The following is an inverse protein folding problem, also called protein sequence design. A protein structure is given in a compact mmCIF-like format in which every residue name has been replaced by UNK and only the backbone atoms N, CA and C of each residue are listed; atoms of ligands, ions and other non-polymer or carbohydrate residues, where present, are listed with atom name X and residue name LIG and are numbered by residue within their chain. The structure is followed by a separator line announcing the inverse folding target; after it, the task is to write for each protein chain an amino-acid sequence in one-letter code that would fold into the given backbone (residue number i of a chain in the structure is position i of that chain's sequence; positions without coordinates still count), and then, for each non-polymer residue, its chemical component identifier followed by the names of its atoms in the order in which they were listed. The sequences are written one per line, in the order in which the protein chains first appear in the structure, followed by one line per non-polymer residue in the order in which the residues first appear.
data_IF_884802221203
#
_entry.id   IF_884802221203
#
_cell.length_a   1.000
_cell.length_b   1.000
_cell.length_c   1.000
_cell.angle_alpha   90.00
_cell.angle_beta   90.00
_cell.angle_gamma   90.00
#
_symmetry.space_group_name_H-M   'P 1'
#
loop_
_entity.id
_entity.type
_entity.pdbx_description
1 polymer ?
#
# COMPACT_ATOMS: atom_id res chain seq x y z
N UNK A 1 -12.51 21.75 8.89
CA UNK A 1 -11.85 21.58 7.67
C UNK A 1 -10.86 20.66 7.79
N UNK A 2 -9.99 19.80 7.02
CA UNK A 2 -8.97 19.95 6.98
C UNK A 2 -7.93 20.77 6.30
N UNK A 3 -6.95 21.49 6.50
CA UNK A 3 -6.07 22.56 5.60
C UNK A 3 -5.21 21.75 4.70
N UNK A 4 -5.67 21.66 3.65
CA UNK A 4 -4.70 20.94 3.03
C UNK A 4 -3.24 22.01 2.19
N UNK A 5 -2.40 20.91 1.70
CA UNK A 5 -1.35 22.07 1.25
C UNK A 5 -1.55 22.59 -0.37
N UNK A 6 -1.29 23.84 -0.56
CA UNK A 6 -1.76 24.00 -1.77
C UNK A 6 -1.26 23.08 -2.85
N UNK A 7 -0.23 22.41 -2.96
CA UNK A 7 0.32 21.75 -4.20
C UNK A 7 -1.03 20.06 -4.06
N UNK A 8 -1.83 20.22 -3.31
CA UNK A 8 -2.36 19.58 -3.49
C UNK A 8 -3.96 19.41 -4.21
N UNK A 9 -4.56 21.06 -4.21
CA UNK A 9 -5.69 20.74 -5.35
C UNK A 9 -5.52 20.78 -6.81
N UNK A 10 -3.96 20.89 -6.72
CA UNK A 10 -3.82 20.81 -8.73
C UNK A 10 -3.81 19.35 -8.75
N UNK A 11 -3.03 18.22 -7.87
CA UNK A 11 -2.67 17.00 -7.96
C UNK A 11 -3.80 16.04 -8.13
N UNK A 12 -5.38 16.75 -7.21
CA UNK A 12 -6.79 16.09 -7.38
C UNK A 12 -7.16 16.83 -8.75
N UNK A 13 -6.61 17.46 -9.65
CA UNK A 13 -7.36 17.92 -11.01
C UNK A 13 -7.31 16.83 -11.72
N UNK A 14 -8.62 16.70 -12.53
CA UNK A 14 -8.84 15.13 -13.11
C UNK A 14 -7.74 15.46 -14.65
N UNK A 15 -7.34 16.11 -14.68
CA UNK A 15 -6.00 16.08 -15.98
C UNK A 15 -4.13 16.15 -15.64
N UNK A 16 -4.43 15.90 -14.24
CA UNK A 16 -3.20 17.03 -13.24
C UNK A 16 -2.25 15.71 -13.79
N UNK A 17 -1.01 15.66 -14.58
CA UNK A 17 0.24 14.85 -14.29
C UNK A 17 1.26 14.70 -12.59
N UNK A 18 0.17 13.27 -12.22
CA UNK A 18 0.67 13.00 -10.82
C UNK A 18 1.40 13.02 -10.12
N UNK A 19 2.45 12.52 -10.99
CA UNK A 19 3.67 12.27 -10.97
C UNK A 19 4.96 13.23 -10.56
N UNK A 20 4.66 14.49 -11.82
CA UNK A 20 5.24 15.50 -11.91
C UNK A 20 4.66 16.49 -10.44
N UNK A 21 3.77 16.37 -10.43
CA UNK A 21 2.85 16.99 -9.15
C UNK A 21 3.45 16.73 -7.68
N UNK A 22 3.63 15.57 -7.52
CA UNK A 22 4.47 14.96 -6.10
C UNK A 22 5.83 15.50 -6.52
N UNK A 23 6.71 15.27 -7.75
CA UNK A 23 8.37 15.70 -7.22
C UNK A 23 8.10 17.13 -7.35
N UNK A 24 7.68 18.33 -7.62
CA UNK A 24 7.25 19.35 -7.11
C UNK A 24 6.72 19.48 -5.64
N UNK A 25 6.17 18.70 -5.18
CA UNK A 25 5.26 19.16 -3.51
C UNK A 25 6.99 18.50 -2.95
N UNK A 26 7.52 17.32 -3.31
CA UNK A 26 8.88 16.92 -2.80
C UNK A 26 10.15 17.90 -2.41
N UNK A 27 10.19 18.70 -3.84
CA UNK A 27 11.43 19.26 -3.74
C UNK A 27 10.76 20.50 -3.15
N UNK A 28 9.19 21.25 -2.96
CA UNK A 28 9.35 22.51 -2.34
C UNK A 28 9.30 21.98 -1.16
N UNK A 29 9.62 20.45 -0.19
CA UNK A 29 9.57 20.01 1.12
C UNK A 29 11.31 20.49 1.49
N UNK A 30 11.75 20.42 0.14
CA UNK A 30 13.19 19.98 0.55
C UNK A 30 14.15 18.52 0.43
N UNK A 31 12.74 17.33 -0.19
CA UNK A 31 12.70 16.13 -0.19
C UNK A 31 13.47 16.16 -1.82
N UNK A 32 15.13 15.23 -1.72
CA UNK A 32 15.33 14.58 -2.78
C UNK A 32 14.66 13.36 -3.38
N UNK A 33 14.26 13.09 -4.55
CA UNK A 33 13.43 12.18 -5.55
C UNK A 33 14.17 11.94 -6.50
N UNK A 34 13.69 10.47 -6.88
CA UNK A 34 14.34 10.03 -8.10
C UNK A 34 13.01 9.29 -9.33
N UNK A 35 13.16 10.01 -10.32
CA UNK A 35 11.87 9.08 -10.67
C UNK A 35 12.51 7.90 -11.77
N UNK A 36 11.73 7.00 -11.78
CA UNK A 36 11.99 5.57 -12.17
C UNK A 36 10.69 5.19 -12.92
N UNK A 37 11.42 4.84 -14.73
CA UNK A 37 10.65 4.31 -15.56
C UNK A 37 10.46 2.67 -15.72
N UNK A 38 9.38 2.26 -15.53
CA UNK A 38 9.43 0.83 -15.81
C UNK A 38 7.94 0.45 -16.42
N UNK A 39 8.30 -0.60 -17.55
CA UNK A 39 7.22 -0.73 -18.47
C UNK A 39 5.98 0.48 -18.88
N UNK A 40 6.35 1.26 -18.68
CA UNK A 40 5.67 3.04 -19.25
C UNK A 40 5.02 3.48 -17.98
N UNK A 41 5.24 3.35 -17.22
CA UNK A 41 4.75 3.61 -15.42
C UNK A 41 5.72 4.46 -15.04
N UNK A 42 5.51 5.90 -14.30
CA UNK A 42 6.27 6.04 -13.88
C UNK A 42 6.61 6.51 -12.01
N UNK A 43 7.48 6.04 -11.63
CA UNK A 43 7.58 5.73 -10.47
C UNK A 43 8.44 6.68 -9.33
N UNK A 44 7.77 7.61 -8.28
CA UNK A 44 8.91 8.46 -7.36
C UNK A 44 9.29 7.75 -6.34
N UNK A 45 10.49 7.72 -6.33
CA UNK A 45 11.10 6.83 -4.99
C UNK A 45 12.13 8.35 -4.19
N UNK A 46 12.09 8.11 -3.20
CA UNK A 46 12.59 9.14 -2.16
C UNK A 46 12.59 8.57 -0.56
N UNK A 47 13.36 9.36 0.14
CA UNK A 47 14.38 8.86 1.48
C UNK A 47 13.58 9.91 2.52
N UNK A 48 13.09 9.62 3.23
CA UNK A 48 12.52 10.79 4.54
C UNK A 48 14.03 12.01 4.64
N UNK A 49 13.59 13.08 5.08
CA UNK A 49 14.54 13.59 5.35
C UNK A 49 15.25 13.21 6.35
N UNK A 50 16.56 13.05 6.21
CA UNK A 50 17.26 12.91 7.73
C UNK A 50 17.08 11.41 8.00
N UNK A 51 16.87 10.95 6.71
CA UNK A 51 17.10 9.30 6.88
C UNK A 51 18.40 8.58 7.25
N UNK A 52 18.65 7.83 8.23
CA UNK A 52 19.48 7.07 8.23
C UNK A 52 19.30 5.57 7.39
N UNK A 53 20.84 5.41 7.26
CA UNK A 53 20.70 3.91 6.06
C UNK A 53 21.39 3.39 6.60
N UNK A 54 21.97 1.74 7.06
CA UNK A 54 22.63 0.96 7.51
C UNK A 54 22.37 -0.16 7.09
N UNK A 55 23.19 -0.91 6.14
CA UNK A 55 23.04 -2.30 5.29
C UNK A 55 22.48 -3.80 6.04
N UNK A 56 22.92 -3.59 7.53
CA UNK A 56 22.48 -4.58 8.64
C UNK A 56 21.20 -5.16 8.89
N UNK A 57 20.15 -3.90 8.58
CA UNK A 57 19.30 -4.05 8.53
C UNK A 57 18.49 -4.05 6.99
N UNK A 58 16.84 -4.60 7.48
CA UNK A 58 16.24 -4.40 6.42
C UNK A 58 15.61 -3.09 6.00
N UNK A 59 15.34 -2.93 4.64
CA UNK A 59 14.42 -1.92 4.07
C UNK A 59 13.10 -2.08 3.88
N UNK A 60 12.36 -1.24 5.07
CA UNK A 60 10.81 -1.06 4.96
C UNK A 60 10.53 0.12 3.93
N UNK A 61 9.96 -0.08 2.58
CA UNK A 61 9.60 0.66 1.55
C UNK A 61 8.08 0.89 1.89
N UNK A 62 7.54 1.91 2.08
CA UNK A 62 6.32 2.07 2.43
C UNK A 62 6.01 2.85 0.80
N UNK A 63 4.87 2.33 0.20
CA UNK A 63 4.36 3.12 -1.09
C UNK A 63 2.94 3.19 -1.05
N UNK A 64 2.93 4.07 -1.88
CA UNK A 64 0.87 4.68 -1.95
C UNK A 64 1.39 4.78 -3.78
N UNK A 65 -0.18 4.59 -4.64
CA UNK A 65 -0.26 4.70 -5.59
C UNK A 65 -0.86 6.06 -6.14
N UNK A 66 -0.16 6.77 -7.49
CA UNK A 66 -0.16 8.04 -7.34
C UNK A 66 -1.44 8.03 -8.66
N UNK A 67 -1.15 6.98 -9.20
CA UNK A 67 -2.22 7.12 -10.51
C UNK A 67 -3.71 6.94 -9.68
N UNK A 68 -5.25 6.85 -10.99
CA UNK A 68 -6.35 6.69 -10.57
C UNK A 68 -7.16 6.48 -11.27
N UNK A 69 -7.97 5.86 -11.15
CA UNK A 69 -9.24 5.68 -12.18
C UNK A 69 -10.18 6.76 -13.26
N UNK A 70 -9.66 6.93 -13.96
CA UNK A 70 -9.72 7.81 -14.96
C UNK A 70 -11.15 8.78 -14.77
N UNK A 71 -11.21 10.05 -14.47
CA UNK A 71 -12.74 10.88 -14.48
C UNK A 71 -13.20 10.65 -12.56
N UNK A 72 -12.35 10.37 -12.19
CA UNK A 72 -12.72 10.32 -10.66
C UNK A 72 -11.46 11.40 -9.78
N UNK A 73 -12.00 11.80 -8.47
CA UNK A 73 -10.85 12.69 -8.26
C UNK A 73 -9.46 11.67 -7.13
N UNK A 74 -10.39 10.77 -7.19
CA UNK A 74 -9.63 9.69 -6.35
C UNK A 74 -9.10 10.68 -4.90
N UNK A 75 -9.95 10.59 -3.91
CA UNK A 75 -9.67 11.24 -2.75
C UNK A 75 -9.08 10.37 -1.77
N UNK A 76 -9.71 9.15 -1.64
CA UNK A 76 -9.53 8.15 -0.89
C UNK A 76 -8.15 6.95 -1.60
N UNK A 77 -8.85 6.51 -2.47
CA UNK A 77 -7.87 6.18 -3.47
C UNK A 77 -7.41 6.98 -4.49
N UNK A 78 -6.29 7.08 -4.71
CA UNK A 78 -4.74 7.20 -3.14
C UNK A 78 -4.31 8.02 -2.83
N UNK A 79 -4.87 9.41 -2.89
CA UNK A 79 -4.73 10.44 -3.06
C UNK A 79 -3.88 10.86 -1.39
N UNK A 80 -5.17 10.57 -0.31
CA UNK A 80 -4.95 10.60 1.11
C UNK A 80 -3.05 9.71 1.34
N UNK A 81 -3.31 8.89 0.93
CA UNK A 81 -1.71 8.36 0.88
C UNK A 81 -0.57 8.57 0.44
N UNK A 82 -0.86 9.56 -0.95
CA UNK A 82 -0.03 10.13 -1.28
C UNK A 82 0.53 11.53 -0.52
N UNK A 83 0.00 12.00 -0.06
CA UNK A 83 -0.51 13.26 0.50
C UNK A 83 0.16 13.13 2.28
N UNK A 84 -0.37 12.00 2.97
CA UNK A 84 0.76 11.76 4.27
C UNK A 84 2.07 11.02 4.01
N UNK A 85 2.25 10.64 3.07
CA UNK A 85 3.81 10.58 2.49
C UNK A 85 4.64 11.17 2.28
N UNK A 86 4.39 12.45 1.11
CA UNK A 86 4.99 13.46 1.02
C UNK A 86 5.20 14.30 2.38
N UNK A 87 4.07 14.23 3.36
CA UNK A 87 4.35 14.94 4.59
C UNK A 87 5.51 14.47 5.62
N UNK A 88 5.16 13.15 5.58
CA UNK A 88 6.56 11.84 6.44
C UNK A 88 7.53 12.21 5.91
N UNK A 89 7.57 12.73 4.61
CA UNK A 89 9.01 12.84 3.82
C UNK A 89 9.86 14.16 4.27
N UNK A 90 8.88 14.98 3.82
CA UNK A 90 9.27 16.31 4.43
C UNK A 90 9.00 16.53 5.84
N UNK A 91 8.76 15.67 6.88
CA UNK A 91 8.60 16.39 8.01
C UNK A 91 9.83 16.48 8.89
N UNK A 92 11.54 15.90 8.66
CA UNK A 92 12.64 15.46 8.49
C UNK A 92 12.27 15.23 10.23
N UNK A 93 11.69 14.46 10.13
CA UNK A 93 11.88 13.38 11.61
C UNK A 93 12.58 11.67 10.64
N UNK A 94 13.96 11.56 12.65
CA UNK A 94 14.59 10.64 12.05
C UNK A 94 13.75 9.20 11.08
N UNK A 95 14.22 8.92 10.09
CA UNK A 95 13.74 7.62 9.94
C UNK A 95 14.92 6.65 9.57
N UNK A 96 15.22 5.11 9.93
CA UNK A 96 15.87 4.57 9.56
C UNK A 96 15.20 3.55 8.89
N UNK A 97 16.21 2.94 7.62
CA UNK A 97 16.09 2.46 6.39
C UNK A 97 14.74 2.19 5.84
N UNK A 98 14.23 3.62 5.70
CA UNK A 98 12.67 3.26 5.19
C UNK A 98 12.61 4.30 4.05
N UNK A 99 12.20 3.39 2.94
CA UNK A 99 12.62 4.07 1.65
C UNK A 99 10.81 4.33 1.16
N UNK A 100 10.40 5.92 0.56
CA UNK A 100 8.92 5.54 0.39
C UNK A 100 8.56 5.59 -1.37
N UNK A 101 8.25 4.90 -2.04
CA UNK A 101 8.01 5.11 -3.39
C UNK A 101 6.33 5.40 -4.05
N UNK A 102 6.08 6.07 -4.72
CA UNK A 102 4.88 6.62 -5.19
C UNK A 102 4.84 5.95 -6.36
N UNK A 103 4.00 4.97 -6.65
CA UNK A 103 3.83 3.88 -7.70
C UNK A 103 2.82 3.94 -8.64
N UNK A 104 3.12 3.80 -9.93
CA UNK A 104 1.76 4.06 -10.95
C UNK A 104 1.55 2.77 -11.08
N UNK A 105 0.72 2.53 -12.31
CA UNK A 105 -0.37 1.44 -12.73
C UNK A 105 -0.93 0.49 -11.89
N UNK A 106 -1.87 1.14 -10.86
CA UNK A 106 -2.44 0.13 -9.59
C UNK A 106 -3.85 -0.17 -10.40
N UNK A 107 -4.36 0.88 -11.38
CA UNK A 107 -5.57 0.97 -11.79
C UNK A 107 -5.79 0.67 -12.82
N UNK A 108 -4.22 -0.02 -13.88
CA UNK A 108 -4.37 -0.55 -15.01
C UNK A 108 -5.75 -1.76 -14.71
N UNK A 109 -5.28 -2.43 -13.72
CA UNK A 109 -6.65 -4.11 -13.23
C UNK A 109 -7.96 -3.44 -12.88
N UNK A 110 -8.11 -1.94 -12.86
CA UNK A 110 -9.77 -1.91 -12.71
C UNK A 110 -10.63 -1.42 -13.94
N UNK A 111 -10.29 -1.71 -14.97
CA UNK A 111 -10.58 -1.19 -16.51
C UNK A 111 -11.61 -2.19 -16.65
N UNK A 112 -13.01 -2.81 -15.59
CA UNK A 112 -14.03 -3.44 -15.83
C UNK A 112 -14.99 -2.21 -16.08
N UNK A 113 -15.25 -0.98 -16.99
CA UNK A 113 -16.07 -0.36 -17.39
C UNK A 113 -17.02 -1.21 -18.47
N UNK A 114 -18.43 -1.42 -18.57
CA UNK A 114 -19.04 -2.53 -19.25
C UNK A 114 -18.81 -2.19 -21.21
N UNK A 115 -18.27 -0.85 -21.09
CA UNK A 115 -18.34 -0.16 -22.44
C UNK A 115 -17.26 -0.38 -23.28
N UNK A 116 -15.96 -0.66 -23.10
CA UNK A 116 -14.74 -0.79 -23.72
C UNK A 116 -13.95 -1.77 -23.20
N UNK A 117 -14.20 -3.27 -23.96
CA UNK A 117 -13.51 -4.39 -24.24
C UNK A 117 -12.62 -4.12 -25.24
N UNK A 118 -11.78 -3.01 -25.49
CA UNK A 118 -10.55 -2.90 -25.90
C UNK A 118 -9.40 -3.25 -25.42
N UNK A 119 -9.15 -4.46 -25.23
CA UNK A 119 -7.16 -4.64 -24.80
C UNK A 119 -6.48 -3.97 -23.58
N UNK A 120 -5.47 -4.81 -23.05
CA UNK A 120 -4.31 -4.36 -22.19
C UNK A 120 -4.74 -3.75 -20.36
N UNK A 121 -5.10 -4.64 -19.93
CA UNK A 121 -4.66 -5.12 -18.33
C UNK A 121 -5.25 -5.83 -17.94
N UNK A 122 -4.86 -7.56 -18.45
CA UNK A 122 -6.09 -8.75 -17.35
C UNK A 122 -5.05 -9.65 -16.53
N UNK A 123 -3.66 -9.46 -16.35
CA UNK A 123 -3.38 -10.06 -15.54
C UNK A 123 -2.52 -9.71 -14.37
N UNK A 124 -2.52 -9.99 -13.06
CA UNK A 124 -1.62 -9.33 -11.89
C UNK A 124 -0.39 -9.24 -11.96
N UNK A 125 0.42 -9.58 -13.25
CA UNK A 125 1.61 -8.97 -13.34
C UNK A 125 1.76 -7.49 -14.24
N UNK A 126 0.64 -7.33 -14.97
CA UNK A 126 0.47 -6.13 -15.80
C UNK A 126 0.81 -4.29 -14.46
N UNK A 127 0.43 -4.82 -13.01
CA UNK A 127 0.43 -3.82 -12.54
C UNK A 127 1.68 -3.37 -12.20
N UNK A 128 1.84 -1.94 -11.50
CA UNK A 128 3.13 -1.42 -11.64
C UNK A 128 3.96 -1.80 -10.35
N UNK A 129 3.42 -2.68 -9.32
CA UNK A 129 3.97 -2.89 -8.26
C UNK A 129 4.50 -4.57 -8.45
N UNK A 130 4.13 -5.22 -9.33
CA UNK A 130 4.91 -6.25 -10.01
C UNK A 130 5.99 -5.86 -10.59
N UNK A 131 6.43 -5.09 -11.74
CA UNK A 131 7.51 -4.96 -12.11
C UNK A 131 8.39 -4.28 -11.04
N UNK A 132 7.96 -2.85 -10.48
CA UNK A 132 8.81 -1.77 -9.32
C UNK A 132 9.56 -3.55 -8.24
N UNK A 133 8.68 -4.16 -7.66
CA UNK A 133 9.37 -5.47 -6.78
C UNK A 133 9.88 -6.46 -7.77
N UNK A 134 10.17 -6.69 -9.05
CA UNK A 134 11.38 -7.02 -10.24
C UNK A 134 12.72 -5.92 -9.77
N UNK A 135 12.37 -5.03 -9.57
CA UNK A 135 13.46 -4.17 -10.11
C UNK A 135 14.39 -3.99 -8.77
N UNK A 136 13.85 -4.50 -7.73
CA UNK A 136 14.16 -4.25 -6.27
C UNK A 136 16.09 -4.80 -5.99
N UNK A 137 15.86 -5.42 -6.68
CA UNK A 137 17.41 -6.33 -6.64
C UNK A 137 18.75 -5.62 -7.12
N UNK A 138 18.21 -4.80 -8.30
CA UNK A 138 18.95 -3.84 -8.97
C UNK A 138 19.00 -2.58 -8.86
N UNK A 139 17.90 -2.48 -7.39
CA UNK A 139 18.37 -0.99 -6.66
C UNK A 139 19.10 -1.11 -5.86
N UNK A 140 19.61 -2.21 -5.11
CA UNK A 140 20.24 -2.62 -4.05
C UNK A 140 19.39 -3.22 -2.73
N UNK A 141 17.97 -3.16 -3.04
CA UNK A 141 17.28 -3.71 -1.53
C UNK A 141 17.38 -5.08 -1.55
N UNK A 142 17.63 -5.64 -0.35
CA UNK A 142 17.71 -6.73 -0.10
C UNK A 142 16.86 -7.41 0.68
N UNK A 143 16.10 -8.29 0.52
CA UNK A 143 15.10 -8.69 1.44
C UNK A 143 13.87 -7.18 2.22
N UNK A 144 13.38 -6.27 0.72
CA UNK A 144 12.70 -5.63 1.53
C UNK A 144 11.64 -6.19 2.15
N UNK A 145 10.82 -5.10 2.74
CA UNK A 145 9.16 -5.18 3.59
C UNK A 145 8.78 -4.36 3.58
N UNK A 146 7.75 -4.71 2.38
CA UNK A 146 6.89 -3.92 1.52
C UNK A 146 5.55 -3.41 1.94
N UNK A 147 5.05 -1.77 2.45
CA UNK A 147 4.02 -1.79 3.37
C UNK A 147 3.10 -0.84 2.28
N UNK A 148 2.69 -1.62 1.64
CA UNK A 148 1.67 -0.74 0.61
C UNK A 148 0.37 0.29 1.67
N UNK A 149 0.14 1.02 0.91
CA UNK A 149 -0.58 2.00 2.05
C UNK A 149 -1.89 2.62 1.11
N UNK A 150 -3.22 1.75 1.60
CA UNK A 150 -4.43 2.35 0.53
C UNK A 150 -5.77 2.44 0.87
N UNK A 151 -6.15 3.61 0.64
CA UNK A 151 -7.57 4.00 1.22
C UNK A 151 -7.31 4.24 2.66
N UNK A 152 -6.54 5.28 3.06
CA UNK A 152 -5.95 5.69 4.47
C UNK A 152 -6.43 7.20 4.95
N UNK A 153 -7.45 7.61 4.25
CA UNK A 153 -7.98 8.81 4.41
C UNK A 153 -8.38 9.23 5.45
N UNK A 154 -9.98 8.16 5.92
CA UNK A 154 -11.05 8.31 6.59
C UNK A 154 -10.85 7.24 7.09
N UNK A 155 -11.23 7.65 8.66
CA UNK A 155 -11.28 6.66 10.17
C UNK A 155 -9.86 6.87 10.87
N UNK A 156 -9.98 5.92 12.06
CA UNK A 156 -9.23 5.71 13.36
C UNK A 156 -8.98 4.03 13.94
N UNK A 157 -9.31 3.64 13.15
CA UNK A 157 -8.81 2.18 12.93
C UNK A 157 -7.42 1.62 12.26
N UNK A 158 -6.38 0.89 12.40
CA UNK A 158 -5.86 0.28 11.27
C UNK A 158 -6.10 -0.72 11.13
N UNK A 159 -6.31 -1.19 9.64
CA UNK A 159 -6.58 -2.94 9.42
C UNK A 159 -5.13 -3.28 8.50
N UNK A 160 -4.40 -4.29 8.98
CA UNK A 160 -3.25 -5.20 8.53
C UNK A 160 -3.80 -6.43 7.78
N UNK A 161 -3.89 -6.15 6.38
CA UNK A 161 -4.19 -7.17 5.06
C UNK A 161 -3.72 -8.66 5.38
N UNK A 162 -5.07 -9.40 5.49
CA UNK A 162 -5.01 -11.00 5.44
C UNK A 162 -4.90 -11.56 3.65
N UNK A 163 -5.21 -10.48 3.02
CA UNK A 163 -5.21 -10.71 1.08
C UNK A 163 -4.02 -12.23 0.75
N UNK A 164 -3.01 -12.20 1.53
CA UNK A 164 -1.75 -13.04 1.05
C UNK A 164 -2.26 -14.70 1.47
N UNK A 165 -2.97 -14.83 3.00
CA UNK A 165 -3.45 -15.91 2.78
C UNK A 165 -5.25 -16.52 1.63
N UNK A 166 -5.37 -15.60 0.98
CA UNK A 166 -6.10 -15.77 0.26
C UNK A 166 -5.86 -16.66 -1.05
N UNK A 167 -4.27 -15.99 -1.22
CA UNK A 167 -3.81 -16.35 -2.98
C UNK A 167 -3.10 -18.12 -2.18
N UNK A 168 -2.72 -18.80 -1.12
CA UNK A 168 -1.98 -19.77 -0.86
C UNK A 168 -3.78 -20.98 -0.78
N UNK A 169 -4.54 -19.88 -0.61
CA UNK A 169 -5.97 -20.94 -0.32
C UNK A 169 -6.11 -21.52 -1.89
N UNK A 170 -6.26 -20.01 -2.97
CA UNK A 170 -6.78 -21.09 -4.35
C UNK A 170 -5.62 -21.35 -4.65
N UNK A 171 -4.42 -21.87 -4.88
CA UNK A 171 -3.34 -22.79 -5.10
C UNK A 171 -3.23 -24.61 -4.59
N UNK A 172 -4.21 -24.02 -3.67
CA UNK A 172 -4.47 -25.27 -2.49
C UNK A 172 -4.60 -26.82 -3.15
N UNK A 173 -4.96 -26.91 -4.47
CA UNK A 173 -5.00 -28.04 -5.10
C UNK A 173 -4.25 -29.01 -5.96
N UNK A 174 -3.28 -28.31 -5.83
CA UNK A 174 -2.29 -28.97 -6.62
C UNK A 174 -0.69 -28.04 -6.20
N UNK A 175 -0.05 -28.73 -4.99
CA UNK A 175 1.17 -28.52 -4.93
C UNK A 175 1.58 -26.96 -4.58
N UNK A 176 0.93 -26.27 -3.96
CA UNK A 176 1.21 -24.67 -3.67
C UNK A 176 3.05 -24.66 -3.59
N UNK A 177 3.59 -24.10 -4.33
CA UNK A 177 5.13 -23.94 -4.21
C UNK A 177 5.57 -23.25 -2.52
N UNK A 178 6.80 -24.03 -1.98
CA UNK A 178 7.44 -23.87 -0.70
C UNK A 178 7.69 -22.19 -0.56
N UNK A 179 7.44 -21.43 -1.81
CA UNK A 179 8.22 -20.14 -2.61
C UNK A 179 6.74 -19.20 -1.81
N UNK A 180 5.87 -19.49 -1.97
CA UNK A 180 4.23 -19.10 -1.34
C UNK A 180 4.09 -19.03 -0.39
N UNK A 181 4.20 -20.47 0.51
CA UNK A 181 3.84 -20.02 1.69
C UNK A 181 4.75 -19.25 2.46
N UNK A 182 6.33 -19.31 2.26
CA UNK A 182 7.13 -18.84 2.97
C UNK A 182 7.30 -17.00 2.62
N UNK A 183 6.16 -16.57 2.08
CA UNK A 183 6.11 -15.14 1.36
C UNK A 183 4.80 -15.02 2.65
N UNK A 184 3.53 -15.58 2.65
CA UNK A 184 2.66 -15.48 3.59
C UNK A 184 2.77 -15.44 4.94
N UNK A 185 3.95 -16.25 5.32
CA UNK A 185 4.34 -16.65 6.59
C UNK A 185 5.42 -15.58 6.92
N UNK A 186 6.20 -14.90 5.99
CA UNK A 186 6.88 -13.48 6.50
C UNK A 186 5.87 -12.20 6.46
N UNK A 187 4.68 -12.33 5.41
CA UNK A 187 4.04 -11.36 5.68
C UNK A 187 2.85 -11.10 6.85
N UNK A 188 2.90 -12.63 7.64
CA UNK A 188 1.99 -13.04 8.62
C UNK A 188 2.98 -12.17 10.11
N UNK A 189 4.43 -12.57 10.05
CA UNK A 189 5.41 -11.88 10.40
C UNK A 189 5.84 -10.08 10.79
N UNK A 190 5.27 -9.79 9.83
CA UNK A 190 5.35 -8.45 9.46
C UNK A 190 3.94 -8.22 10.31
N UNK A 191 2.98 -8.52 10.06
CA UNK A 191 1.67 -8.32 10.69
C UNK A 191 1.67 -8.15 12.08
N UNK A 192 2.23 -9.29 12.47
CA UNK A 192 2.64 -9.81 13.66
C UNK A 192 3.54 -8.39 14.72
N UNK A 193 4.62 -8.15 13.86
CA UNK A 193 5.64 -6.88 14.12
C UNK A 193 4.61 -5.69 14.37
N UNK A 194 3.84 -5.42 13.01
CA UNK A 194 3.59 -4.09 12.68
C UNK A 194 2.47 -4.31 14.53
N UNK A 195 1.55 -5.04 14.63
CA UNK A 195 0.39 -5.50 15.81
C UNK A 195 1.07 -4.62 17.00
N UNK A 196 2.31 -6.19 17.48
CA UNK A 196 3.42 -5.06 18.78
C UNK A 196 3.64 -3.51 18.57
N UNK A 197 4.21 -3.16 17.48
CA UNK A 197 4.50 -1.69 17.53
C UNK A 197 3.22 -0.48 18.11
N UNK A 198 2.00 -1.66 17.16
CA UNK A 198 0.96 -0.41 17.59
C UNK A 198 0.08 -0.63 19.04
N UNK A 199 0.27 -2.03 19.65
CA UNK A 199 -0.27 -1.99 20.57
C UNK A 199 -0.50 -1.05 21.84
N UNK A 200 -1.66 -1.05 21.98
CA UNK A 200 -2.17 -0.12 23.00
C UNK A 200 -1.77 1.49 22.37
N UNK A 201 -1.73 1.89 21.02
CA UNK A 201 -1.43 3.23 20.16
C UNK A 201 -2.62 3.31 19.86
N UNK A 202 -3.38 2.37 19.51
CA UNK A 202 -4.19 2.15 17.92
C UNK A 202 -5.22 0.93 17.99
N UNK A 203 -6.58 1.24 17.68
CA UNK A 203 -7.09 0.33 17.29
C UNK A 203 -6.29 -0.18 16.05
N UNK A 204 -6.48 -1.56 16.40
CA UNK A 204 -5.96 -2.74 14.93
C UNK A 204 -6.72 -3.74 14.80
N UNK A 205 -6.85 -3.50 13.80
CA UNK A 205 -7.62 -4.88 13.39
C UNK A 205 -6.54 -5.73 12.16
N UNK A 206 -6.68 -7.41 12.06
CA UNK A 206 -6.87 -7.84 10.69
C UNK A 206 -7.82 -8.79 10.09
N UNK A 207 -7.71 -8.34 8.63
CA UNK A 207 -8.78 -8.56 8.09
C UNK A 207 -8.44 -8.91 6.46
N UNK A 208 -9.89 -9.51 5.88
CA UNK A 208 -9.64 -9.77 4.60
C UNK A 208 -10.11 -8.52 3.64
N UNK A 209 -8.68 -7.59 3.15
CA UNK A 209 -9.01 -6.16 2.15
C UNK A 209 -9.12 -7.19 0.77
N UNK A 210 -9.52 -6.34 -0.27
CA UNK A 210 -8.72 -6.73 -1.44
C UNK A 210 -7.85 -6.29 -1.98
N UNK A 211 -7.21 -7.18 -2.33
CA UNK A 211 -5.82 -6.80 -3.28
C UNK A 211 -5.74 -5.69 -3.75
N UNK A 212 -4.71 -4.60 -3.78
CA UNK A 212 -4.04 -3.78 -4.73
C UNK A 212 -2.84 -4.09 -4.75
N UNK A 213 -1.78 -3.05 -4.75
CA UNK A 213 -0.34 -3.35 -4.96
C UNK A 213 0.67 -4.61 -4.15
N UNK A 214 -0.08 -5.34 -3.29
CA UNK A 214 0.54 -5.91 -2.46
C UNK A 214 0.68 -7.61 -3.51
N UNK A 215 -0.55 -7.52 -4.46
CA UNK A 215 -0.71 -8.70 -5.10
C UNK A 215 0.31 -8.76 -6.14
N UNK A 216 0.92 -7.31 -6.84
CA UNK A 216 1.83 -7.25 -8.00
C UNK A 216 3.02 -7.85 -7.06
N UNK A 217 3.59 -7.39 -5.89
CA UNK A 217 4.67 -7.31 -4.94
C UNK A 217 4.82 -8.87 -4.37
N UNK A 218 3.70 -9.52 -4.26
CA UNK A 218 3.71 -10.97 -3.91
C UNK A 218 4.22 -11.96 -4.98
N UNK A 219 3.67 -11.68 -5.93
CA UNK A 219 3.91 -12.28 -7.06
C UNK A 219 5.03 -11.92 -7.46
N UNK A 220 6.12 -11.31 -7.84
CA UNK A 220 7.51 -10.68 -7.94
C UNK A 220 8.11 -11.37 -6.59
N UNK A 221 7.55 -12.12 -6.08
CA UNK A 221 8.63 -12.98 -4.79
C UNK A 221 9.13 -12.13 -3.97
N UNK A 222 8.17 -10.74 -3.62
CA UNK A 222 8.95 -9.94 -2.67
C UNK A 222 7.38 -9.76 -1.36
N UNK A 223 7.66 -9.71 -0.24
CA UNK A 223 6.80 -10.01 0.93
C UNK A 223 6.22 -8.44 0.97
N UNK A 224 4.73 -8.09 1.02
CA UNK A 224 3.93 -7.12 1.02
C UNK A 224 2.91 -6.99 2.01
N UNK A 225 2.54 -6.51 2.79
CA UNK A 225 1.77 -6.02 4.11
C UNK A 225 0.70 -4.79 3.77
N UNK A 226 -0.34 -5.15 2.82
CA UNK A 226 -1.13 -3.71 2.77
C UNK A 226 -1.86 -3.39 3.98
N UNK A 227 -1.84 -2.18 4.17
CA UNK A 227 -2.25 -1.53 5.31
C UNK A 227 -3.25 -0.14 5.15
N UNK A 228 -4.36 -0.16 5.46
CA UNK A 228 -5.53 0.43 4.98
C UNK A 228 -6.18 1.42 6.36
N UNK A 229 -6.90 2.17 6.66
CA UNK A 229 -7.74 3.05 7.19
C UNK A 229 -9.32 2.75 7.51
N UNK A 230 -9.88 2.12 8.38
CA UNK A 230 -11.16 2.47 8.24
C UNK A 230 -11.71 3.12 9.63
N UNK A 231 -13.17 3.45 9.89
CA UNK A 231 -13.81 4.14 10.93
C UNK A 231 -14.11 2.76 11.85
N UNK A 232 -13.46 2.87 12.81
CA UNK A 232 -13.18 1.47 13.81
C UNK A 232 -14.42 0.59 13.57
N UNK A 233 -15.94 1.28 13.69
CA UNK A 233 -17.35 0.34 13.31
C UNK A 233 -16.88 0.01 12.34
N UNK A 234 -16.57 -0.10 10.92
CA UNK A 234 -16.46 -0.39 9.50
C UNK A 234 -15.31 -1.49 9.69
N UNK A 235 -14.20 -1.30 10.87
CA UNK A 235 -13.06 -1.93 10.82
C UNK A 235 -13.19 -3.27 11.31
N UNK A 236 -14.36 -3.38 13.02
CA UNK A 236 -14.79 -4.20 13.36
C UNK A 236 -15.94 -5.32 13.15
N UNK A 237 -16.44 -4.35 12.00
CA UNK A 237 -17.38 -5.48 11.19
C UNK A 237 -16.69 -6.02 9.91
N UNK A 238 -15.78 -5.45 9.31
CA UNK A 238 -14.97 -5.86 8.48
C UNK A 238 -13.96 -7.20 9.26
N UNK A 239 -13.31 -6.81 10.71
CA UNK A 239 -12.66 -8.15 10.86
C UNK A 239 -13.54 -9.20 11.59
N UNK A 240 -14.32 -9.06 11.94
CA UNK A 240 -15.63 -10.21 12.73
C UNK A 240 -16.02 -11.30 11.57
N UNK A 241 -16.17 -10.15 10.41
CA UNK A 241 -16.53 -11.53 9.23
C UNK A 241 -15.19 -12.54 9.17
N UNK A 242 -14.45 -12.34 9.70
CA UNK A 242 -13.42 -13.29 9.01
C UNK A 242 -12.49 -14.69 10.16
N UNK A 243 -14.11 -15.36 9.81
CA UNK A 243 -13.93 -16.68 10.70
C UNK A 243 -15.38 -17.41 10.35
N UNK A 244 -16.14 -17.01 9.34
CA UNK A 244 -17.55 -17.63 8.35
C UNK A 244 -17.43 -17.69 6.99
N UNK A 245 -17.43 -19.26 6.55
CA UNK A 245 -17.72 -18.97 5.47
C UNK A 245 -18.19 -18.50 4.45
N UNK A 246 -18.15 -18.21 3.50
CA UNK A 246 -19.43 -16.93 3.04
C UNK A 246 -20.78 -16.97 2.55
N UNK A 247 -21.22 -18.58 2.61
CA UNK A 247 -22.95 -19.22 3.33
C UNK A 247 -22.97 -19.22 4.64
N UNK A 248 -21.79 -19.03 5.68
CA UNK A 248 -22.83 -19.39 6.61
C UNK A 248 -22.68 -17.36 7.96
N UNK A 249 -22.43 -16.79 7.12
CA UNK A 249 -22.71 -15.79 7.80
C UNK A 249 -24.42 -15.32 7.48
N UNK A 250 -25.34 -14.59 8.44
CA UNK A 250 -26.87 -14.46 8.53
C UNK A 250 -27.17 -12.74 8.21
N UNK A 251 -25.98 -12.35 7.87
CA UNK A 251 -26.13 -10.84 7.08
C UNK A 251 -26.60 -10.90 5.57
N UNK A 252 -27.52 -10.15 5.50
CA UNK A 252 -27.81 -10.20 3.58
C UNK A 252 -27.01 -9.62 2.81
N UNK A 253 -26.73 -10.72 1.58
CA UNK A 253 -25.75 -9.75 0.17
C UNK A 253 -26.27 -8.51 0.47
N UNK A 254 -24.99 -7.84 0.12
CA UNK A 254 -24.89 -6.27 -0.05
C UNK A 254 -24.68 -5.38 1.10
N UNK A 255 -24.93 -5.79 2.55
CA UNK A 255 -24.62 -5.14 3.81
C UNK A 255 -22.68 -4.83 3.67
N UNK A 256 -22.08 -5.58 2.67
CA UNK A 256 -20.95 -6.54 2.71
C UNK A 256 -19.58 -5.51 2.73
N UNK A 257 -19.36 -4.42 2.44
CA UNK A 257 -18.43 -3.49 1.88
C UNK A 257 -18.59 -2.24 2.99
N UNK A 258 -17.50 -1.85 3.67
CA UNK A 258 -17.37 -0.60 4.39
C UNK A 258 -17.80 0.47 3.61
N UNK A 259 -18.29 1.58 4.38
CA UNK A 259 -19.52 2.31 3.95
C UNK A 259 -18.21 3.08 2.66
N UNK A 260 -16.58 3.26 3.37
CA UNK A 260 -15.66 3.78 2.44
C UNK A 260 -15.28 3.53 1.37
N UNK A 261 -15.20 2.26 1.67
CA UNK A 261 -15.16 1.56 0.42
C UNK A 261 -15.83 1.54 -0.55
N UNK A 262 -17.52 1.98 -0.28
CA UNK A 262 -18.64 2.29 -1.43
C UNK A 262 -18.39 3.70 -2.35
N UNK A 263 -17.23 4.39 -2.10
CA UNK A 263 -17.43 6.13 -2.28
C UNK A 263 -16.37 6.02 -3.39
N UNK A 264 -15.33 4.93 -3.57
CA UNK A 264 -14.15 4.22 -4.14
C UNK A 264 -14.80 4.52 -5.85
N UNK A 265 -13.61 4.85 -6.36
CA UNK A 265 -13.86 4.55 -8.11
C UNK A 265 -15.13 6.00 -8.31
N UNK A 266 -15.37 6.90 -7.54
CA UNK A 266 -17.10 7.47 -7.84
C UNK A 266 -16.85 9.00 -7.99
N UNK A 267 -17.30 9.93 -7.88
CA UNK A 267 -17.56 11.37 -8.38
C UNK A 267 -17.37 11.65 -6.86
N UNK A 268 -17.83 11.02 -5.33
CA UNK A 268 -17.47 11.21 -4.28
C UNK A 268 -16.42 10.75 -3.27
N UNK A 269 -15.37 10.22 -4.16
CA UNK A 269 -14.43 9.99 -3.53
C UNK A 269 -13.28 11.43 -3.30
N UNK A 270 -13.96 11.75 -2.47
CA UNK A 270 -13.44 13.73 -2.31
C UNK A 270 -12.79 14.04 -1.18
N UNK A 271 -11.56 14.61 -0.83
CA UNK A 271 -11.31 15.05 0.19
C UNK A 271 -12.34 15.76 1.36
N UNK A 272 -13.79 16.03 0.56
CA UNK A 272 -14.60 16.09 2.18
C UNK A 272 -14.59 14.81 2.99
N UNK A 273 -14.21 13.49 2.74
CA UNK A 273 -14.13 12.11 3.54
C UNK A 273 -13.02 11.91 4.12
N UNK A 274 -12.17 13.03 4.31
CA UNK A 274 -11.15 13.10 5.42
C UNK A 274 -11.07 13.38 6.33
N UNK A 275 -10.62 12.42 7.10
CA UNK A 275 -10.63 12.44 8.96
C UNK A 275 -9.66 12.84 8.98
N UNK A 276 -9.23 14.00 10.21
CA UNK A 276 -8.14 14.45 10.68
C UNK A 276 -7.47 13.31 11.74
N UNK A 277 -8.14 12.36 12.23
CA UNK A 277 -8.10 11.30 13.06
C UNK A 277 -7.12 10.29 12.03
N UNK A 278 -7.21 9.95 10.76
CA UNK A 278 -6.43 9.00 9.72
C UNK A 278 -5.50 9.59 9.56
N UNK A 279 -5.13 10.69 9.68
CA UNK A 279 -4.12 11.06 9.66
C UNK A 279 -2.73 11.39 10.27
N UNK A 280 -3.38 11.47 11.78
CA UNK A 280 -2.65 11.09 13.25
C UNK A 280 -2.59 10.05 13.14
N UNK A 281 -3.15 9.12 12.50
CA UNK A 281 -3.27 7.33 12.81
C UNK A 281 -1.61 6.63 11.76
N UNK A 282 -1.88 7.32 10.59
CA UNK A 282 -1.05 6.87 10.09
C UNK A 282 0.84 7.80 10.24
N UNK A 283 0.57 8.90 10.37
CA UNK A 283 1.55 9.42 11.12
C UNK A 283 2.81 8.83 12.11
N UNK A 284 1.32 8.38 12.84
CA UNK A 284 1.89 7.38 13.96
C UNK A 284 2.64 6.13 13.92
N UNK A 285 1.96 5.66 12.67
CA UNK A 285 1.99 4.04 11.88
C UNK A 285 3.63 4.47 11.47
N UNK A 286 3.97 5.38 10.35
CA UNK A 286 4.98 5.76 9.71
C UNK A 286 6.09 5.84 10.97
N UNK A 287 5.71 6.56 12.09
CA UNK A 287 6.47 7.24 12.86
C UNK A 287 7.68 6.06 13.83
N UNK A 288 6.31 4.76 14.03
CA UNK A 288 6.43 3.44 14.52
C UNK A 288 7.39 3.11 13.41
N UNK A 289 7.15 2.73 12.29
CA UNK A 289 7.58 1.62 11.48
C UNK A 289 9.09 2.20 10.60
N UNK A 290 9.13 3.38 10.86
CA UNK A 290 10.05 4.36 10.29
C UNK A 290 11.52 4.38 11.87
N UNK A 291 11.00 3.90 13.01
CA UNK A 291 12.28 3.35 13.99
C UNK A 291 12.05 2.03 13.87
N UNK A 292 11.33 1.35 13.76
CA UNK A 292 11.82 -0.12 13.45
C UNK A 292 13.35 -0.79 12.72
N UNK A 293 13.75 -1.47 13.42
CA UNK A 293 15.17 -2.36 13.35
C UNK A 293 15.02 -3.78 13.35
N UNK A 294 14.97 -3.81 11.55
CA UNK A 294 14.32 -5.23 11.43
C UNK A 294 16.33 -5.84 10.98
N UNK A 295 16.81 -7.09 11.20
CA UNK A 295 18.16 -7.37 10.58
C UNK A 295 17.77 -8.09 9.60
N UNK A 296 18.73 -7.50 8.77
CA UNK A 296 18.86 -8.32 7.04
C UNK A 296 19.20 -9.86 7.37
N UNK A 297 18.58 -10.68 6.55
CA UNK A 297 18.89 -12.13 6.78
C UNK A 297 20.23 -12.35 6.57
N UNK A 298 21.42 -13.16 7.46
CA UNK A 298 22.36 -13.59 7.28
C UNK A 298 22.83 -14.31 5.58
N UNK A 299 23.25 -14.06 5.27
CA UNK A 299 23.43 -14.18 3.62
C UNK A 299 24.08 -15.98 3.55
N UNK A 300 23.12 -16.62 3.26
CA UNK A 300 23.51 -17.98 2.69
C UNK A 300 22.96 -18.10 1.55
N UNK A 301 23.81 -17.38 0.68
CA UNK A 301 23.31 -17.77 -1.19
C UNK A 301 22.08 -16.67 -1.45
N UNK A 302 23.07 -15.85 -2.00
CA UNK A 302 22.12 -14.82 -3.09
C UNK A 302 20.85 -15.02 -3.54
N UNK A 303 19.84 -16.20 -3.92
CA UNK A 303 18.85 -16.40 -4.00
C UNK A 303 17.44 -15.98 -3.98
N UNK A 304 17.08 -14.81 -4.38
CA UNK A 304 15.63 -14.83 -4.64
C UNK A 304 15.30 -15.88 -4.82
N UNK A 305 13.70 -15.86 -3.82
CA UNK A 305 12.73 -17.20 -4.66
C UNK A 305 12.25 -16.49 -5.95
N UNK A 306 12.39 -17.42 -6.99
CA UNK A 306 12.17 -17.26 -8.72
C UNK A 306 10.56 -16.79 -8.39
N UNK A 307 10.32 -15.53 -9.46
CA UNK A 307 9.07 -15.32 -9.30
C UNK A 307 7.78 -16.25 -9.56
N UNK A 308 6.97 -16.03 -8.99
CA UNK A 308 5.66 -17.33 -8.88
C UNK A 308 4.96 -17.21 -9.98
N UNK A 309 5.30 -17.95 -10.98
CA UNK A 309 5.29 -18.19 -12.52
C UNK A 309 2.99 -18.71 -12.15
#
# INVERSE_FOLDING_TARGET
MMDLPQWFAPFLAPRADRCEALVLALEAGGVGCRVLELSGGRFVVAWPKGSTHDPRYRVKVVTAHHDRVPGTPGALDNSAACLQLVDFLSSGRPAFNTLVVFTDHEELGSRLSPAAVTQAATAPSDQGSYELGRAFPGMGLRAPMVFPLDVTGRGDALILSLAAHGLAGRRGHGGGSSALGALVAETDDMANTISKLMAGRAPLFRAMVPFGEDLGFILAGVPALAVTVLPRDEADALASLGGLPAWSSPVAPGLRTPETWSQLHGPNDTPALYTASAFKLVARFLDRLSALRVPAPVSSSPYYPAPLA
#
